data_IF_641981753003
#
_entry.id   IF_641981753003
#
_cell.length_a   1.000
_cell.length_b   1.000
_cell.length_c   1.000
_cell.angle_alpha   90.00
_cell.angle_beta   90.00
_cell.angle_gamma   90.00
#
_symmetry.space_group_name_H-M   'P 1'
#
loop_
_entity.id
_entity.type
_entity.pdbx_description
1 polymer ?
#
# COMPACT_ATOMS: atom_id res chain seq x y z
N UNK A 1 23.24 -5.08 -31.94
CA UNK A 1 23.43 -5.11 -30.22
C UNK A 1 22.26 -6.14 -30.22
N UNK A 2 22.52 -7.63 -29.06
CA UNK A 2 20.99 -8.43 -28.53
C UNK A 2 21.10 -8.08 -27.78
N UNK A 3 19.67 -7.94 -27.01
CA UNK A 3 18.87 -7.73 -25.72
C UNK A 3 18.11 -9.17 -25.48
N UNK A 4 18.53 -9.27 -24.45
CA UNK A 4 17.87 -10.82 -23.60
C UNK A 4 17.02 -10.28 -22.66
N UNK A 5 15.69 -10.37 -22.78
CA UNK A 5 15.01 -10.42 -21.41
C UNK A 5 14.54 -11.29 -20.46
N UNK A 6 14.47 -11.58 -19.31
CA UNK A 6 14.45 -12.49 -18.37
C UNK A 6 12.65 -12.96 -18.18
N UNK A 7 12.76 -13.90 -18.31
CA UNK A 7 11.20 -14.56 -17.79
C UNK A 7 11.40 -15.49 -16.22
N UNK A 8 10.36 -14.82 -15.55
CA UNK A 8 9.40 -14.11 -15.07
C UNK A 8 10.06 -12.87 -14.70
N UNK A 9 9.12 -11.27 -14.89
CA UNK A 9 9.70 -10.22 -15.11
C UNK A 9 8.48 -8.98 -14.27
N UNK A 10 8.64 -8.27 -13.87
CA UNK A 10 7.54 -7.37 -13.17
C UNK A 10 6.93 -7.78 -12.15
N UNK A 11 6.08 -7.13 -11.55
CA UNK A 11 5.90 -7.70 -10.19
C UNK A 11 4.93 -8.94 -9.96
N UNK A 12 5.65 -9.38 -8.58
CA UNK A 12 4.93 -10.11 -8.09
C UNK A 12 3.31 -10.06 -7.59
N UNK A 13 2.53 -11.23 -7.58
CA UNK A 13 1.22 -10.87 -6.88
C UNK A 13 0.88 -10.32 -5.67
N UNK A 14 1.97 -10.23 -4.79
CA UNK A 14 2.12 -9.52 -3.48
C UNK A 14 1.92 -8.24 -3.66
N UNK A 15 2.90 -7.60 -4.63
CA UNK A 15 2.83 -6.40 -4.91
C UNK A 15 2.09 -5.53 -5.76
N UNK A 16 1.05 -6.29 -6.45
CA UNK A 16 -0.16 -5.79 -6.97
C UNK A 16 -1.20 -5.93 -6.15
N UNK A 17 -1.41 -7.25 -5.10
CA UNK A 17 -2.45 -7.01 -4.30
C UNK A 17 -1.91 -6.02 -3.43
N UNK A 18 -0.84 -5.17 -2.68
CA UNK A 18 -0.94 -4.32 -1.93
C UNK A 18 -0.84 -3.27 -2.28
N UNK A 19 -1.33 -2.46 -3.71
CA UNK A 19 -1.24 -1.64 -3.99
C UNK A 19 -3.17 -1.47 -4.33
N UNK A 20 -3.41 -2.85 -4.81
CA UNK A 20 -4.52 -3.04 -5.34
C UNK A 20 -5.97 -2.22 -3.80
N UNK A 21 -5.42 -3.10 -2.41
CA UNK A 21 -5.95 -2.85 -1.13
C UNK A 21 -5.75 -1.54 -0.64
N UNK A 22 -4.79 -0.70 -1.25
CA UNK A 22 -4.76 0.84 -0.73
C UNK A 22 -5.37 1.86 -1.74
N UNK A 23 -5.35 1.38 -2.54
CA UNK A 23 -6.76 2.27 -4.05
C UNK A 23 -7.87 1.59 -3.18
N UNK A 24 -8.10 0.55 -2.91
CA UNK A 24 -9.45 0.05 -2.39
C UNK A 24 -9.92 0.66 -1.00
N UNK A 25 -8.64 1.14 -0.19
CA UNK A 25 -9.06 1.72 0.81
C UNK A 25 -9.29 3.11 1.19
N UNK A 26 -8.50 4.43 -0.33
CA UNK A 26 -8.78 5.07 -0.65
C UNK A 26 -10.05 5.40 -1.16
N UNK A 27 -10.56 4.73 -2.23
CA UNK A 27 -12.21 4.47 -2.38
C UNK A 27 -13.02 4.42 -1.15
N UNK A 28 -12.87 3.44 -0.47
CA UNK A 28 -13.61 3.52 0.43
C UNK A 28 -13.94 4.43 1.55
N UNK A 29 -12.49 4.80 2.21
CA UNK A 29 -12.70 5.37 3.61
C UNK A 29 -12.35 7.20 3.35
N UNK A 30 -12.03 7.31 1.69
CA UNK A 30 -11.31 8.55 1.27
C UNK A 30 -10.14 8.58 1.95
N UNK A 31 -9.09 9.53 1.36
CA UNK A 31 -7.99 10.29 1.78
C UNK A 31 -8.29 11.35 3.30
N UNK A 32 -7.03 11.45 3.89
CA UNK A 32 -5.85 10.60 3.71
C UNK A 32 -5.68 9.28 4.74
N UNK A 33 -5.46 8.73 3.60
CA UNK A 33 -5.20 7.08 4.55
C UNK A 33 -3.13 7.10 4.94
N UNK A 34 -2.84 6.74 6.41
CA UNK A 34 -1.59 6.65 6.96
C UNK A 34 -1.35 5.36 6.37
N UNK A 35 -0.07 4.84 5.47
CA UNK A 35 0.54 3.72 5.48
C UNK A 35 1.46 3.75 6.13
N UNK A 36 2.08 2.64 7.20
CA UNK A 36 3.38 2.46 8.36
C UNK A 36 4.21 1.70 7.12
N UNK A 37 5.65 2.49 6.80
CA UNK A 37 7.01 2.22 6.30
C UNK A 37 5.77 2.04 4.70
N UNK A 38 7.26 1.78 3.29
CA UNK A 38 7.00 2.04 2.31
C UNK A 38 6.25 0.44 1.90
N UNK A 39 5.60 0.46 1.00
CA UNK A 39 4.32 -0.53 1.07
C UNK A 39 4.92 -1.17 -0.40
N UNK A 40 6.04 -0.67 -0.84
CA UNK A 40 6.91 -1.01 -2.39
C UNK A 40 8.30 -0.54 -2.14
N UNK A 41 9.64 -0.56 -3.12
CA UNK A 41 10.61 0.02 -3.00
C UNK A 41 10.34 0.11 -4.76
N UNK A 42 9.53 1.30 -4.53
CA UNK A 42 9.19 1.84 -6.22
C UNK A 42 8.76 2.92 -5.87
N UNK A 43 9.65 4.26 -6.24
CA UNK A 43 9.35 5.38 -6.20
C UNK A 43 8.22 5.63 -7.08
N UNK A 44 7.83 5.66 -8.61
CA UNK A 44 7.01 6.18 -8.91
C UNK A 44 5.63 5.21 -9.16
N UNK A 45 5.77 3.68 -7.76
CA UNK A 45 4.40 3.27 -7.32
C UNK A 45 3.89 4.21 -6.17
N UNK A 46 4.83 4.38 -5.10
CA UNK A 46 5.30 5.59 -4.10
C UNK A 46 4.57 6.95 -4.74
N UNK A 47 4.72 7.54 -5.23
CA UNK A 47 4.44 8.48 -6.38
C UNK A 47 2.54 8.86 -6.33
N UNK A 48 2.45 7.58 -6.97
CA UNK A 48 1.03 7.37 -7.64
C UNK A 48 0.05 7.19 -6.29
N UNK A 49 0.56 6.55 -5.52
CA UNK A 49 -0.55 6.58 -3.98
C UNK A 49 0.02 7.37 -3.63
N UNK A 50 0.92 8.56 -3.52
CA UNK A 50 0.57 9.45 -2.62
C UNK A 50 0.11 10.77 -3.29
N UNK A 51 -0.29 11.13 -4.41
CA UNK A 51 -1.46 11.54 -5.45
C UNK A 51 -2.50 11.47 -5.43
N UNK A 52 -2.81 9.99 -4.96
CA UNK A 52 -4.27 10.06 -4.94
C UNK A 52 -4.44 9.51 -3.05
N UNK A 53 -3.76 10.23 -2.15
CA UNK A 53 -3.54 10.98 -0.79
C UNK A 53 -3.69 9.43 0.36
N UNK A 54 -2.54 8.82 -0.27
CA UNK A 54 -1.84 7.78 0.67
C UNK A 54 -0.60 8.51 1.58
N UNK A 55 -0.50 8.47 2.90
CA UNK A 55 0.42 9.04 3.42
C UNK A 55 1.57 8.14 3.94
N UNK A 56 3.02 8.17 3.69
CA UNK A 56 3.75 7.20 4.16
C UNK A 56 4.60 7.26 5.71
N UNK A 57 4.08 6.78 6.68
CA UNK A 57 4.76 7.20 7.74
C UNK A 57 5.64 6.00 8.24
N UNK A 58 6.67 6.54 9.03
CA UNK A 58 7.69 5.67 9.40
C UNK A 58 7.10 4.85 10.84
N UNK A 59 6.31 5.74 11.71
CA UNK A 59 5.73 5.89 12.87
C UNK A 59 4.16 5.54 13.11
N UNK A 60 3.45 4.63 14.02
CA UNK A 60 2.30 4.77 14.44
C UNK A 60 2.12 6.24 15.07
N UNK A 61 3.02 6.47 15.58
CA UNK A 61 2.50 7.93 16.47
C UNK A 61 2.43 9.15 16.08
N UNK A 62 3.32 9.21 14.65
CA UNK A 62 2.76 10.01 13.73
C UNK A 62 1.69 10.21 13.14
N UNK A 63 0.54 9.38 13.21
CA UNK A 63 -0.54 9.45 13.27
C UNK A 63 -1.56 10.16 13.79
N UNK A 64 -2.01 11.24 13.20
CA UNK A 64 -3.22 11.84 14.50
C UNK A 64 -4.35 10.90 14.50
N UNK A 65 -4.52 10.86 16.38
CA UNK A 65 -6.08 9.94 16.35
C UNK A 65 -7.32 10.55 15.50
N UNK A 66 -8.05 9.55 15.87
CA UNK A 66 -9.25 9.65 14.74
C UNK A 66 -8.90 8.54 13.30
N UNK A 67 -7.61 8.84 12.71
CA UNK A 67 -7.52 8.68 11.54
C UNK A 67 -7.40 6.78 10.56
N UNK A 68 -6.86 6.82 9.81
CA UNK A 68 -7.15 4.82 9.51
C UNK A 68 -5.55 4.61 8.88
N UNK A 69 -5.21 3.70 9.75
CA UNK A 69 -3.41 3.32 9.36
C UNK A 69 -3.95 2.13 8.66
N UNK A 70 -3.33 2.08 7.62
CA UNK A 70 -2.97 0.50 7.11
C UNK A 70 -1.53 -0.05 6.70
N UNK A 71 -1.74 -1.22 7.30
CA UNK A 71 -0.25 -2.13 7.49
C UNK A 71 -0.18 -3.00 6.11
N UNK A 72 1.16 -2.90 5.79
CA UNK A 72 1.60 -3.63 4.93
C UNK A 72 0.91 -5.40 4.59
N UNK A 73 0.03 -6.08 3.86
CA UNK A 73 -0.19 -7.46 4.12
C UNK A 73 0.58 -8.42 4.46
N UNK A 74 1.10 -9.02 5.67
CA UNK A 74 1.75 -10.51 5.43
C UNK A 74 0.93 -11.56 5.24
N UNK A 75 0.69 -11.88 4.30
CA UNK A 75 -0.03 -13.68 3.86
C UNK A 75 -1.43 -13.69 4.67
N UNK A 76 -2.66 -13.02 4.25
CA UNK A 76 -3.64 -12.96 5.00
C UNK A 76 -4.72 -13.53 3.65
N UNK A 77 -5.81 -14.36 3.81
CA UNK A 77 -7.34 -15.05 3.27
C UNK A 77 -7.72 -13.57 3.16
N UNK A 78 -7.90 -13.47 1.90
CA UNK A 78 -8.89 -12.58 1.03
C UNK A 78 -10.21 -11.92 2.17
N UNK A 79 -10.38 -12.59 3.12
CA UNK A 79 -11.50 -12.16 3.84
C UNK A 79 -11.26 -11.25 4.82
N UNK A 80 -9.80 -11.32 4.83
CA UNK A 80 -9.39 -10.37 6.29
C UNK A 80 -8.70 -9.00 6.11
N UNK A 81 -8.58 -8.86 4.44
CA UNK A 81 -8.08 -7.91 3.92
C UNK A 81 -8.41 -6.32 4.63
N UNK A 82 -9.37 -6.26 4.42
CA UNK A 82 -10.32 -5.01 4.62
C UNK A 82 -9.80 -4.82 6.20
N UNK A 83 -10.04 -5.71 6.98
CA UNK A 83 -9.66 -5.56 8.43
C UNK A 83 -8.45 -5.14 9.10
N UNK A 84 -7.62 -5.15 7.65
CA UNK A 84 -5.99 -4.55 8.15
C UNK A 84 -5.60 -2.47 8.47
N UNK A 85 -6.86 -2.28 8.45
CA UNK A 85 -7.20 -0.69 8.62
C UNK A 85 -7.75 -0.53 9.96
N UNK A 86 -6.54 -0.28 10.49
CA UNK A 86 -7.12 0.18 12.25
C UNK A 86 -7.37 1.48 12.45
N UNK A 87 -8.21 1.86 13.08
CA UNK A 87 -8.87 3.22 13.55
C UNK A 87 -7.71 3.39 14.74
N UNK A 88 -6.77 5.02 14.48
CA UNK A 88 -6.08 5.04 15.94
C UNK A 88 -6.68 6.03 16.99
#
# INVERSE_FOLDING_TARGET
>A
MKIYLGVPRGFCAGVVRAIDLVELALEKYGPPIYVKHQIVHNSFVVDSLENKGAITVEDVNDIPRGRKLFFRPMVLRRKILLRQIIEI
#
